data_IF_501304073681
#
_entry.id   IF_501304073681
#
_cell.length_a   1.000
_cell.length_b   1.000
_cell.length_c   1.000
_cell.angle_alpha   90.00
_cell.angle_beta   90.00
_cell.angle_gamma   90.00
#
_symmetry.space_group_name_H-M   'P 1'
#
loop_
_entity.id
_entity.type
_entity.pdbx_description
1 polymer ?
#
# COMPACT_ATOMS: atom_id res chain seq x y z
N UNK A 1 1.65 4.24 -6.77
CA UNK A 1 3.35 4.31 -6.61
C UNK A 1 3.64 5.19 -5.63
N UNK A 2 4.45 5.15 -4.86
CA UNK A 2 4.87 6.17 -3.99
C UNK A 2 6.26 6.20 -3.83
N UNK A 3 6.88 7.38 -3.91
CA UNK A 3 8.54 7.84 -3.75
C UNK A 3 8.72 8.06 -2.53
N UNK A 4 9.29 8.13 -1.53
CA UNK A 4 9.62 9.14 -0.73
C UNK A 4 11.91 9.13 -0.67
N UNK A 5 12.27 10.31 -0.02
CA UNK A 5 14.05 10.33 0.04
C UNK A 5 14.77 8.66 -0.01
N UNK A 6 13.86 7.82 0.53
CA UNK A 6 14.52 6.69 1.04
C UNK A 6 13.91 5.33 0.77
N UNK A 7 12.39 5.25 0.37
CA UNK A 7 11.96 4.43 0.15
C UNK A 7 11.21 4.28 -1.25
N UNK A 8 10.89 3.38 -1.66
CA UNK A 8 10.00 2.79 -3.75
C UNK A 8 8.56 2.32 -2.76
N UNK A 9 7.90 1.96 -2.82
CA UNK A 9 6.62 1.54 -3.22
C UNK A 9 5.92 1.54 -4.72
N UNK A 10 6.23 0.36 -4.77
CA UNK A 10 5.50 -0.03 -6.26
C UNK A 10 4.47 -1.39 -6.47
N UNK A 11 3.37 -1.20 -6.62
CA UNK A 11 2.22 -2.05 -6.24
C UNK A 11 1.61 -2.11 -8.01
N UNK A 12 1.51 -3.15 -8.65
CA UNK A 12 0.79 -3.40 -9.87
C UNK A 12 0.33 -4.49 -9.56
N UNK A 13 -1.36 -4.70 -10.35
CA UNK A 13 -2.34 -5.86 -10.79
C UNK A 13 -1.78 -6.10 -11.88
N UNK A 14 -3.30 -7.43 -12.19
CA UNK A 14 -2.86 -8.04 -13.53
C UNK A 14 -1.99 -8.72 -13.94
N UNK A 15 -1.48 -8.30 -15.60
CA UNK A 15 -0.23 -9.41 -16.04
C UNK A 15 0.65 -8.34 -15.93
N UNK A 16 0.86 -7.20 -15.27
CA UNK A 16 1.85 -6.33 -15.30
C UNK A 16 3.41 -6.86 -14.68
N UNK A 17 4.15 -7.01 -15.64
CA UNK A 17 6.04 -7.41 -15.02
C UNK A 17 6.59 -6.92 -14.16
N UNK A 18 6.51 -6.73 -12.86
CA UNK A 18 6.86 -5.87 -11.51
C UNK A 18 8.04 -5.90 -11.44
N UNK A 19 8.76 -7.37 -11.38
CA UNK A 19 9.82 -7.69 -11.41
C UNK A 19 11.05 -7.34 -12.73
N UNK A 20 10.57 -7.03 -13.68
CA UNK A 20 10.89 -6.93 -14.99
C UNK A 20 11.19 -5.71 -14.69
N UNK A 21 10.94 -4.19 -14.22
CA UNK A 21 10.72 -3.06 -13.57
C UNK A 21 12.28 -3.01 -13.00
N UNK A 22 12.36 -3.76 -11.85
CA UNK A 22 13.34 -3.55 -10.81
C UNK A 22 14.66 -3.39 -11.62
N UNK A 23 15.72 -3.77 -12.55
CA UNK A 23 16.80 -3.34 -12.11
C UNK A 23 17.04 -2.43 -12.73
N UNK A 24 16.06 -1.23 -13.32
CA UNK A 24 16.18 0.02 -14.18
C UNK A 24 15.82 0.98 -13.23
N UNK A 25 15.07 0.22 -12.19
CA UNK A 25 14.95 1.40 -10.57
C UNK A 25 15.72 1.00 -10.01
N UNK A 26 16.76 0.34 -9.78
CA UNK A 26 18.20 0.24 -9.37
C UNK A 26 18.94 1.16 -9.86
N UNK A 27 19.57 0.81 -11.26
CA UNK A 27 19.88 1.67 -12.25
C UNK A 27 19.68 3.40 -11.87
N UNK A 28 18.59 3.51 -12.11
CA UNK A 28 18.31 4.91 -11.66
C UNK A 28 18.49 5.30 -10.42
N UNK A 29 18.44 5.06 -9.72
CA UNK A 29 18.74 5.17 -8.05
C UNK A 29 20.49 5.45 -7.77
N UNK A 30 20.89 4.96 -8.63
CA UNK A 30 22.49 4.66 -9.14
C UNK A 30 22.93 6.08 -9.61
N UNK A 31 22.05 6.19 -10.65
CA UNK A 31 22.17 7.29 -11.65
C UNK A 31 21.94 8.78 -10.90
N UNK A 32 20.65 8.90 -10.86
CA UNK A 32 20.17 10.34 -10.89
C UNK A 32 19.64 10.44 -8.90
N UNK A 33 19.48 9.53 -8.53
CA UNK A 33 18.59 9.91 -6.96
C UNK A 33 19.95 9.72 -5.86
N UNK A 34 21.12 9.96 -6.45
CA UNK A 34 22.39 9.92 -5.06
C UNK A 34 22.81 9.42 -4.27
N UNK A 35 22.32 8.28 -4.68
CA UNK A 35 22.95 6.54 -3.75
C UNK A 35 24.31 6.12 -4.47
N UNK A 36 24.41 4.60 -3.38
CA UNK A 36 25.55 4.09 -3.83
C UNK A 36 26.06 3.54 -5.19
N UNK A 37 26.90 3.83 -5.98
CA UNK A 37 27.52 3.47 -7.38
C UNK A 37 27.34 1.97 -6.85
N UNK A 38 27.16 0.93 -7.56
CA UNK A 38 27.69 -0.49 -7.20
C UNK A 38 27.82 -1.23 -9.14
N UNK A 39 28.38 -2.18 -9.19
CA UNK A 39 28.52 -3.08 -10.52
C UNK A 39 26.83 -3.81 -10.32
N UNK A 40 26.23 -3.16 -11.16
CA UNK A 40 25.66 -3.83 -11.64
C UNK A 40 25.34 -5.77 -12.03
N UNK A 41 24.42 -6.17 -11.34
CA UNK A 41 23.91 -7.45 -11.36
C UNK A 41 24.77 -8.07 -13.21
N UNK A 42 24.78 -8.96 -14.08
CA UNK A 42 24.97 -9.26 -15.18
C UNK A 42 23.70 -10.07 -16.07
N UNK A 43 23.18 -8.58 -15.71
CA UNK A 43 21.37 -8.93 -15.99
C UNK A 43 21.06 -7.86 -16.93
N UNK A 44 20.61 -7.84 -18.31
CA UNK A 44 20.15 -6.94 -19.18
C UNK A 44 20.77 -5.94 -19.55
N UNK A 45 22.00 -5.63 -19.37
CA UNK A 45 23.47 -4.92 -19.96
C UNK A 45 23.47 -3.18 -19.50
N UNK A 46 22.92 -4.01 -17.83
CA UNK A 46 23.15 -2.80 -17.08
C UNK A 46 24.73 -3.16 -16.58
N UNK A 47 25.25 -1.34 -16.61
CA UNK A 47 26.73 -1.31 -15.78
C UNK A 47 26.70 -0.98 -14.76
N UNK A 48 25.62 -0.37 -13.79
CA UNK A 48 26.01 0.26 -12.30
C UNK A 48 24.33 -0.07 -12.07
N UNK A 49 24.42 0.08 -11.00
CA UNK A 49 23.07 -0.14 -9.93
C UNK A 49 23.43 0.33 -8.59
N UNK A 50 22.02 0.35 -7.26
CA UNK A 50 22.47 0.74 -6.60
C UNK A 50 21.57 -0.45 -5.57
N UNK A 51 22.42 -0.35 -4.69
CA UNK A 51 21.94 -1.77 -3.74
C UNK A 51 20.95 -1.02 -2.78
N UNK A 52 19.59 -1.77 -2.83
CA UNK A 52 18.62 -0.39 -1.33
C UNK A 52 19.48 -1.24 -0.25
N UNK A 53 18.67 -0.50 0.76
CA UNK A 53 18.94 -0.86 2.11
C UNK A 53 18.39 -2.25 1.96
N UNK A 54 17.02 -2.64 1.87
CA UNK A 54 16.32 -3.49 2.20
C UNK A 54 14.71 -3.68 0.88
N UNK A 55 14.69 -4.86 0.20
CA UNK A 55 14.07 -5.13 -0.23
C UNK A 55 12.79 -6.24 0.21
N UNK A 56 11.64 -5.94 0.11
CA UNK A 56 10.46 -6.37 -0.12
C UNK A 56 9.73 -6.61 -1.67
N UNK A 57 9.42 -7.73 -1.44
CA UNK A 57 8.76 -8.23 -2.53
C UNK A 57 7.81 -9.15 -2.03
N UNK A 58 5.93 -9.04 -1.90
CA UNK A 58 5.60 -9.98 -1.31
C UNK A 58 4.48 -9.62 -2.32
N UNK A 59 3.07 -11.12 -2.70
CA UNK A 59 2.07 -10.98 -3.15
C UNK A 59 1.17 -12.10 -2.77
N UNK A 60 -0.52 -12.11 -2.86
CA UNK A 60 -0.97 -13.11 -2.81
C UNK A 60 -1.16 -13.79 -3.55
N UNK A 61 -1.80 -15.49 -3.63
CA UNK A 61 -2.02 -15.91 -4.66
C UNK A 61 -2.63 -15.93 -5.68
N UNK A 62 -2.15 -15.93 -6.63
CA UNK A 62 -3.19 -15.57 -8.05
C UNK A 62 -4.57 -16.19 -8.33
N UNK A 63 -5.74 -15.64 -8.52
CA UNK A 63 -6.67 -15.71 -9.00
C UNK A 63 -6.40 -17.05 -10.36
N UNK A 64 -5.76 -16.33 -11.10
CA UNK A 64 -5.39 -16.92 -12.65
C UNK A 64 -3.93 -17.09 -12.79
N UNK A 65 -3.11 -17.97 -12.04
CA UNK A 65 -1.59 -18.32 -12.11
C UNK A 65 -1.30 -18.35 -13.76
N UNK A 66 -2.14 -19.21 -14.61
CA UNK A 66 -1.98 -19.53 -16.14
C UNK A 66 -1.25 -18.46 -16.37
N UNK A 67 -2.37 -16.84 -16.33
CA UNK A 67 -2.22 -16.10 -17.10
C UNK A 67 -1.46 -15.12 -17.16
N UNK A 68 -0.01 -15.44 -16.22
CA UNK A 68 0.78 -14.55 -15.73
C UNK A 68 2.07 -14.47 -16.68
N UNK A 69 2.79 -13.66 -16.96
CA UNK A 69 3.78 -13.63 -17.63
C UNK A 69 5.55 -13.49 -17.00
N UNK A 70 6.32 -14.16 -17.54
CA UNK A 70 7.21 -14.24 -16.71
C UNK A 70 8.13 -12.68 -16.49
N UNK A 71 8.73 -12.82 -15.18
CA UNK A 71 9.16 -13.69 -14.43
C UNK A 71 8.01 -14.68 -13.21
N UNK A 72 6.67 -13.97 -13.66
CA UNK A 72 5.62 -13.64 -12.40
C UNK A 72 4.80 -15.78 -12.80
N UNK A 73 5.51 -16.55 -13.62
CA UNK A 73 4.55 -17.71 -13.75
C UNK A 73 4.53 -18.29 -12.94
N UNK A 74 5.71 -18.72 -11.62
CA UNK A 74 5.63 -19.42 -10.55
C UNK A 74 6.50 -18.58 -9.54
N UNK A 75 5.70 -18.98 -8.48
CA UNK A 75 7.21 -18.25 -6.88
C UNK A 75 8.56 -18.69 -6.83
N UNK A 76 8.57 -19.87 -7.98
CA UNK A 76 10.01 -20.21 -7.94
C UNK A 76 10.74 -19.44 -8.87
N UNK A 77 10.01 -19.05 -10.56
CA UNK A 77 10.78 -17.96 -11.17
C UNK A 77 10.79 -16.48 -10.81
N UNK A 78 9.63 -16.30 -9.51
CA UNK A 78 9.90 -14.88 -9.15
C UNK A 78 11.32 -14.50 -7.78
N UNK A 79 11.27 -15.71 -6.94
CA UNK A 79 12.32 -16.10 -6.48
C UNK A 79 14.21 -16.24 -6.96
N UNK A 80 14.00 -16.72 -8.37
CA UNK A 80 14.99 -17.29 -8.77
C UNK A 80 15.42 -15.90 -9.56
N UNK A 81 14.68 -14.97 -10.03
CA UNK A 81 14.27 -13.56 -10.62
C UNK A 81 15.13 -12.91 -9.78
N UNK A 82 15.01 -12.95 -8.29
CA UNK A 82 15.13 -11.70 -7.33
C UNK A 82 16.59 -12.25 -7.05
N UNK A 83 17.01 -13.66 -6.72
CA UNK A 83 18.25 -13.74 -6.18
C UNK A 83 19.30 -13.99 -7.37
N UNK A 84 18.80 -13.62 -8.91
CA UNK A 84 20.37 -13.11 -9.64
C UNK A 84 20.46 -11.53 -9.18
N UNK A 85 19.67 -11.09 -8.39
CA UNK A 85 19.74 -9.65 -8.60
C UNK A 85 20.33 -9.08 -6.72
N UNK A 86 20.00 -10.21 -5.67
CA UNK A 86 20.49 -9.48 -4.33
C UNK A 86 20.92 -11.04 -3.77
N UNK A 87 21.92 -10.94 -3.36
CA UNK A 87 22.24 -11.59 -2.14
C UNK A 87 22.04 -12.46 -0.90
N UNK A 88 21.76 -13.58 -0.52
CA UNK A 88 20.95 -13.66 0.44
C UNK A 88 19.37 -13.31 0.90
N UNK A 89 18.94 -13.67 -0.34
CA UNK A 89 17.55 -13.34 0.07
C UNK A 89 16.59 -14.60 0.47
N UNK A 90 15.68 -14.65 1.22
CA UNK A 90 15.10 -15.18 2.19
C UNK A 90 13.46 -15.40 1.52
N UNK A 91 13.36 -16.56 0.93
CA UNK A 91 11.51 -16.63 0.53
C UNK A 91 10.57 -17.84 1.66
N UNK A 92 9.43 -17.02 1.84
CA UNK A 92 8.32 -17.73 2.54
C UNK A 92 7.02 -17.74 1.96
N UNK A 93 6.04 -18.67 2.40
CA UNK A 93 4.66 -19.01 2.06
C UNK A 93 4.05 -18.70 3.22
N UNK A 94 3.59 -18.49 3.43
CA UNK A 94 2.38 -18.16 4.43
C UNK A 94 1.13 -17.95 4.22
N UNK A 95 0.32 -19.27 5.07
CA UNK A 95 -1.01 -19.80 4.77
C UNK A 95 -0.97 -21.04 4.46
N UNK A 96 -2.09 -21.71 3.76
CA UNK A 96 -2.30 -22.46 3.20
C UNK A 96 -2.27 -22.84 2.28
N UNK A 97 -1.20 -23.96 1.78
CA UNK A 97 -0.67 -23.91 0.01
C UNK A 97 -1.62 -24.32 -1.16
N UNK A 98 -2.83 -25.16 -0.33
CA UNK A 98 -4.04 -25.55 -1.52
C UNK A 98 -5.25 -24.89 -0.47
N UNK A 99 -4.78 -23.14 -0.41
CA UNK A 99 -5.81 -22.16 -0.02
C UNK A 99 -5.45 -21.02 0.05
N UNK A 100 -5.31 -19.87 0.44
CA UNK A 100 -5.24 -18.71 1.47
C UNK A 100 -4.36 -18.88 1.48
N UNK A 101 -3.05 -18.25 0.90
CA UNK A 101 -1.46 -18.07 1.50
C UNK A 101 -1.35 -16.55 0.38
N UNK A 102 -0.15 -16.29 1.34
CA UNK A 102 0.78 -14.80 0.63
C UNK A 102 2.05 -15.18 0.42
N UNK A 103 2.87 -14.62 -0.10
CA UNK A 103 4.08 -14.92 -0.75
C UNK A 103 4.86 -13.77 -0.27
N UNK A 104 6.25 -13.94 0.22
CA UNK A 104 7.23 -13.09 0.59
C UNK A 104 8.48 -13.29 0.54
N UNK A 105 9.22 -12.36 -0.25
CA UNK A 105 10.51 -12.48 -0.67
C UNK A 105 10.86 -10.91 0.42
N UNK A 106 11.92 -11.58 0.83
CA UNK A 106 13.07 -9.85 1.69
C UNK A 106 14.22 -10.30 1.46
N UNK A 107 14.96 -9.45 1.71
CA UNK A 107 16.39 -9.39 2.26
C UNK A 107 16.87 -8.97 3.66
N UNK A 108 18.35 -9.02 4.15
CA UNK A 108 18.49 -8.97 5.31
C UNK A 108 18.81 -7.34 5.26
N UNK A 109 18.60 -6.54 6.25
CA UNK A 109 19.08 -5.36 6.12
C UNK A 109 20.71 -4.85 5.79
N UNK A 110 21.26 -3.82 4.66
CA UNK A 110 22.04 -3.87 4.02
C UNK A 110 22.28 -4.66 2.82
N UNK A 111 21.19 -4.98 2.22
CA UNK A 111 21.40 -6.38 1.49
C UNK A 111 22.37 -5.62 -0.07
N UNK A 112 23.56 -6.79 -0.12
CA UNK A 112 24.74 -6.97 -1.37
C UNK A 112 23.64 -7.07 -2.40
N UNK A 113 24.43 -6.06 -3.75
CA UNK A 113 23.87 -7.01 -5.26
C UNK A 113 24.33 -8.49 -5.55
N UNK A 114 23.95 -9.38 -6.57
CA UNK A 114 24.90 -10.60 -6.59
C UNK A 114 25.52 -10.27 -8.69
N UNK A 115 26.70 -10.56 -8.77
CA UNK A 115 27.88 -11.05 -7.67
C UNK A 115 27.97 -10.15 -6.84
N UNK A 116 28.62 -10.46 -5.52
CA UNK A 116 29.11 -9.57 -4.47
C UNK A 116 30.32 -9.07 -5.59
N UNK A 117 30.50 -7.77 -4.85
CA UNK A 117 32.01 -7.05 -5.44
C UNK A 117 32.93 -7.73 -4.73
N UNK A 118 34.34 -7.98 -5.92
CA UNK A 118 35.24 -8.37 -5.56
C UNK A 118 35.76 -7.50 -4.45
N UNK A 119 36.41 -8.01 -3.40
CA UNK A 119 37.26 -7.16 -2.43
C UNK A 119 38.17 -6.70 -2.88
N UNK A 120 38.46 -5.47 -2.68
CA UNK A 120 39.51 -4.35 -3.30
C UNK A 120 40.71 -5.43 -3.24
N UNK A 121 41.72 -5.76 -4.02
CA UNK A 121 42.77 -6.11 -3.49
C UNK A 121 43.90 -4.89 -3.28
N UNK A 122 44.41 -5.35 -1.77
CA UNK A 122 45.20 -4.59 -0.82
C UNK A 122 44.63 -4.08 -0.01
N UNK A 123 44.97 -3.94 1.21
CA UNK A 123 45.41 -3.08 2.52
C UNK A 123 45.53 -3.71 3.30
N UNK A 124 47.17 -3.81 3.65
CA UNK A 124 47.62 -4.06 5.21
C UNK A 124 46.84 -3.40 6.44
N UNK A 125 47.17 -4.65 7.47
CA UNK A 125 46.16 -4.73 8.53
C UNK A 125 47.05 -3.45 9.24
N UNK A 126 45.86 -2.65 9.42
CA UNK A 126 45.93 -1.62 10.08
C UNK A 126 44.88 -2.09 11.36
N UNK A 127 45.59 -1.89 12.78
CA UNK A 127 44.44 -2.03 13.87
C UNK A 127 44.03 -0.97 14.04
N UNK A 128 42.80 -0.31 13.55
CA UNK A 128 41.94 1.18 14.15
C UNK A 128 41.51 0.93 15.52
N UNK A 129 42.55 1.64 16.34
CA UNK A 129 41.37 2.07 17.54
C UNK A 129 40.44 2.85 16.58
N UNK A 130 39.32 2.32 17.47
CA UNK A 130 38.16 2.53 17.12
C UNK A 130 38.00 4.30 18.52
N UNK A 131 37.85 5.22 18.02
CA UNK A 131 37.08 6.05 19.21
C UNK A 131 35.43 5.94 19.38
N UNK A 132 35.54 5.65 20.81
CA UNK A 132 34.05 4.97 21.17
C UNK A 132 32.90 5.60 20.75
N UNK A 133 33.05 7.09 19.74
CA UNK A 133 31.76 7.84 19.82
C UNK A 133 31.19 8.51 18.69
N UNK A 134 30.72 6.99 17.84
CA UNK A 134 30.20 7.10 16.67
C UNK A 134 29.08 6.56 16.33
N UNK A 135 28.87 5.66 17.57
CA UNK A 135 27.43 4.41 17.63
C UNK A 135 26.12 5.26 18.00
N UNK A 136 26.19 6.62 18.18
CA UNK A 136 24.84 7.06 18.95
C UNK A 136 23.73 7.94 18.16
N UNK A 137 23.66 8.21 16.85
CA UNK A 137 22.74 8.85 16.06
C UNK A 137 22.97 8.69 14.70
N UNK A 138 22.69 6.83 14.46
CA UNK A 138 22.17 6.81 12.73
C UNK A 138 21.07 5.78 12.80
N UNK A 139 20.17 5.87 14.28
CA UNK A 139 19.03 4.67 14.31
C UNK A 139 17.86 5.71 14.53
N UNK A 140 16.89 5.90 13.28
CA UNK A 140 15.85 7.05 14.25
C UNK A 140 15.08 6.85 12.53
N UNK A 141 14.59 5.60 11.95
CA UNK A 141 13.46 5.45 10.93
C UNK A 141 12.46 4.21 10.77
N UNK A 142 13.31 3.53 11.19
CA UNK A 142 12.92 1.71 11.33
C UNK A 142 12.01 1.44 12.56
N UNK A 143 11.89 2.62 13.58
CA UNK A 143 11.43 2.45 15.08
C UNK A 143 10.12 2.15 15.12
N UNK A 144 9.23 2.56 14.02
CA UNK A 144 8.01 3.00 13.82
C UNK A 144 7.58 2.67 12.24
N UNK A 145 7.95 1.74 11.55
CA UNK A 145 7.76 1.30 10.17
C UNK A 145 6.10 0.37 10.50
N UNK A 146 5.35 0.47 10.06
CA UNK A 146 4.20 -0.47 9.75
C UNK A 146 3.61 -0.46 8.43
N UNK A 147 3.13 -1.44 8.43
CA UNK A 147 2.11 -2.09 6.81
C UNK A 147 1.31 -3.06 7.37
N UNK A 148 0.32 -2.39 6.89
CA UNK A 148 -1.20 -2.94 7.14
C UNK A 148 -1.67 -3.35 5.61
N UNK A 149 -2.09 -4.78 5.35
CA UNK A 149 -2.91 -4.63 3.64
C UNK A 149 -3.98 -5.80 4.31
N UNK A 150 -4.92 -5.08 3.75
CA UNK A 150 -6.67 -5.79 3.57
C UNK A 150 -6.70 -6.48 2.14
N UNK A 151 -6.60 -7.86 2.08
CA UNK A 151 -6.93 -8.19 0.39
C UNK A 151 -8.27 -9.09 0.49
N UNK A 152 -9.37 -9.03 -0.46
CA UNK A 152 -10.29 -9.07 0.07
C UNK A 152 -10.92 -9.38 -1.62
N UNK A 153 -11.67 -10.81 -1.93
CA UNK A 153 -12.17 -11.43 -2.84
C UNK A 153 -14.24 -11.61 -2.48
N UNK A 154 -14.69 -11.94 -3.26
CA UNK A 154 -16.03 -12.46 -3.20
C UNK A 154 -16.59 -11.09 -2.86
N UNK A 155 -16.39 -9.73 -3.42
CA UNK A 155 -17.11 -8.67 -2.55
C UNK A 155 -18.74 -8.43 -2.85
N UNK A 156 -19.25 -8.26 -2.16
CA UNK A 156 -20.96 -7.68 -2.02
C UNK A 156 -21.44 -6.85 -3.43
N UNK A 157 -22.16 -7.54 -4.14
CA UNK A 157 -22.57 -7.01 -5.38
C UNK A 157 -22.98 -5.77 -4.94
N UNK A 158 -24.31 -5.46 -4.19
CA UNK A 158 -24.68 -4.14 -3.80
C UNK A 158 -23.46 -2.91 -3.51
N UNK A 159 -22.63 -3.82 -2.96
CA UNK A 159 -21.56 -2.51 -2.76
C UNK A 159 -20.38 -2.51 -3.99
N UNK A 160 -20.37 -3.94 -4.74
CA UNK A 160 -19.11 -3.65 -5.65
C UNK A 160 -20.03 -2.65 -7.17
N UNK A 161 -20.81 -2.50 -6.92
CA UNK A 161 -21.64 -1.54 -7.91
C UNK A 161 -21.57 -0.31 -7.83
N UNK A 162 -21.08 0.51 -6.40
CA UNK A 162 -20.10 1.82 -6.82
C UNK A 162 -18.78 2.02 -7.48
N UNK A 163 -18.45 0.79 -7.85
CA UNK A 163 -17.25 0.62 -8.75
C UNK A 163 -17.31 1.04 -10.28
N UNK A 164 -18.67 1.06 -10.90
CA UNK A 164 -19.02 0.58 -12.41
C UNK A 164 -18.98 2.36 -12.23
N UNK A 165 -18.66 2.81 -13.48
CA UNK A 165 -19.19 4.30 -14.05
C UNK A 165 -20.59 4.43 -14.43
N UNK A 166 -21.58 3.81 -14.64
CA UNK A 166 -23.05 4.19 -14.40
C UNK A 166 -23.80 4.31 -13.23
N UNK A 167 -23.09 3.61 -12.32
CA UNK A 167 -23.70 3.78 -11.00
C UNK A 167 -22.82 5.06 -10.32
N UNK A 168 -21.91 5.21 -10.48
CA UNK A 168 -20.91 5.93 -10.05
C UNK A 168 -21.59 8.01 -10.52
N UNK A 169 -21.77 8.10 -12.23
CA UNK A 169 -22.33 8.45 -12.98
C UNK A 169 -23.68 8.99 -12.30
N UNK A 170 -24.28 8.28 -11.75
CA UNK A 170 -25.92 8.21 -11.39
C UNK A 170 -25.98 9.13 -9.68
N UNK A 171 -24.80 8.79 -9.03
CA UNK A 171 -24.46 9.48 -7.67
C UNK A 171 -24.00 10.64 -7.76
N UNK A 172 -23.33 11.25 -8.97
CA UNK A 172 -22.81 12.08 -9.50
C UNK A 172 -23.59 13.48 -10.23
N UNK A 173 -25.00 12.96 -10.75
CA UNK A 173 -26.07 13.81 -11.28
C UNK A 173 -26.90 14.03 -9.95
N UNK A 174 -27.00 12.91 -9.05
CA UNK A 174 -28.01 13.41 -8.07
C UNK A 174 -26.96 14.79 -6.73
N UNK A 175 -25.79 14.05 -6.83
CA UNK A 175 -24.96 15.33 -5.96
C UNK A 175 -25.21 16.57 -6.82
N UNK A 176 -25.36 16.98 -8.13
CA UNK A 176 -25.14 18.10 -8.80
C UNK A 176 -26.16 18.45 -8.65
N UNK A 177 -27.49 17.68 -8.67
CA UNK A 177 -28.42 18.35 -8.55
C UNK A 177 -29.08 19.11 -7.05
N UNK A 178 -28.36 18.06 -6.07
CA UNK A 178 -28.67 18.74 -4.73
C UNK A 178 -28.18 20.07 -4.51
N UNK A 179 -26.70 20.25 -5.21
CA UNK A 179 -26.28 21.33 -4.76
C UNK A 179 -26.69 23.11 -5.59
N UNK A 180 -27.25 22.70 -6.88
CA UNK A 180 -28.08 23.26 -7.71
C UNK A 180 -29.40 23.84 -6.93
N UNK A 181 -29.90 23.04 -6.34
CA UNK A 181 -31.14 23.25 -5.42
C UNK A 181 -30.73 24.32 -4.05
N UNK A 182 -29.82 23.36 -3.16
CA UNK A 182 -28.99 24.31 -2.33
C UNK A 182 -28.95 25.81 -2.35
N UNK A 183 -28.27 25.85 -3.77
CA UNK A 183 -27.87 27.46 -4.79
C UNK A 183 -29.03 28.07 -4.64
N UNK A 184 -30.16 27.66 -5.34
CA UNK A 184 -31.42 28.18 -5.61
C UNK A 184 -32.06 28.78 -4.60
N UNK A 185 -31.88 27.75 -3.38
CA UNK A 185 -32.30 28.31 -2.25
C UNK A 185 -31.26 29.19 -1.38
N UNK A 186 -30.38 29.05 -1.62
CA UNK A 186 -30.04 30.31 -0.99
C UNK A 186 -29.82 31.94 -1.87
N UNK A 187 -29.86 31.92 -3.18
CA UNK A 187 -29.91 33.28 -3.25
C UNK A 187 -31.19 33.80 -3.50
N UNK A 188 -32.21 33.51 -2.89
CA UNK A 188 -33.30 34.10 -2.53
C UNK A 188 -33.41 34.87 -1.31
N UNK A 189 -32.38 35.57 -0.94
CA UNK A 189 -32.66 36.23 0.16
C UNK A 189 -32.21 37.93 -0.05
N UNK A 190 -31.87 37.88 -0.82
CA UNK A 190 -31.50 39.84 -1.12
C UNK A 190 -31.18 40.13 -3.03
N UNK A 191 -31.94 38.99 -3.23
CA UNK A 191 -32.89 40.28 -4.73
C UNK A 191 -33.83 41.31 -4.47
N UNK A 192 -32.93 42.32 -3.96
CA UNK A 192 -33.25 43.69 -4.04
C UNK A 192 -31.91 44.62 -4.26
N UNK A 193 -30.96 44.93 -4.69
CA UNK A 193 -30.64 46.43 -4.96
C UNK A 193 -29.28 46.03 -6.45
N UNK A 194 -29.43 46.60 -7.42
CA UNK A 194 -28.70 47.02 -8.33
C UNK A 194 -27.39 46.93 -8.67
N UNK A 195 -27.23 47.10 -10.02
CA UNK A 195 -25.88 47.77 -10.85
C UNK A 195 -24.68 46.90 -10.93
N UNK A 196 -24.78 46.51 -12.28
CA UNK A 196 -23.71 46.92 -13.51
C UNK A 196 -22.02 46.99 -12.99
N UNK A 197 -21.60 46.48 -13.01
CA UNK A 197 -20.02 46.50 -13.53
C UNK A 197 -19.29 45.26 -14.38
N UNK A 198 -18.96 45.52 -15.94
CA UNK A 198 -18.39 44.52 -16.78
C UNK A 198 -16.78 44.87 -16.66
N UNK A 199 -15.94 44.03 -16.49
CA UNK A 199 -14.93 43.89 -17.43
C UNK A 199 -13.94 42.75 -17.68
N UNK A 200 -13.95 42.51 -18.64
CA UNK A 200 -12.87 40.93 -19.19
C UNK A 200 -11.43 41.23 -18.88
N UNK A 201 -10.97 40.43 -18.56
CA UNK A 201 -9.22 39.79 -18.86
C UNK A 201 -9.19 38.62 -18.55
N UNK A 202 -8.74 37.78 -19.57
CA UNK A 202 -8.15 36.26 -18.98
C UNK A 202 -7.58 36.27 -20.34
N UNK A 203 -6.16 36.54 -20.66
CA UNK A 203 -4.77 36.15 -21.29
C UNK A 203 -4.40 34.94 -20.56
N UNK A 204 -4.60 34.26 -21.88
CA UNK A 204 -3.46 33.22 -21.92
C UNK A 204 -2.46 32.47 -21.07
N UNK A 205 -3.25 31.17 -20.69
CA UNK A 205 -2.62 30.11 -20.03
C UNK A 205 -2.00 29.07 -20.79
N UNK A 206 -0.85 28.37 -21.08
CA UNK A 206 -0.46 27.72 -22.00
C UNK A 206 -0.76 26.01 -21.77
N UNK A 207 -2.06 25.26 -22.19
CA UNK A 207 -2.05 23.93 -22.12
C UNK A 207 -0.97 23.48 -22.09
N UNK A 208 0.01 23.05 -21.33
CA UNK A 208 0.51 21.76 -21.03
C UNK A 208 -0.54 20.59 -21.10
N UNK A 209 -0.98 19.73 -22.04
CA UNK A 209 -2.07 18.83 -22.39
C UNK A 209 -1.22 17.85 -21.84
N UNK A 210 -1.97 17.24 -20.82
CA UNK A 210 -1.94 16.20 -19.76
C UNK A 210 -2.67 14.91 -20.58
N UNK A 211 -2.09 13.61 -20.70
CA UNK A 211 -2.43 12.11 -21.39
C UNK A 211 -4.00 12.35 -21.34
N UNK A 212 -4.53 12.31 -22.34
CA UNK A 212 -6.13 11.32 -21.96
C UNK A 212 -6.86 10.37 -20.62
N UNK A 213 -5.69 9.99 -20.07
CA UNK A 213 -6.09 9.03 -19.10
C UNK A 213 -6.14 9.50 -17.77
N UNK A 214 -5.69 10.71 -17.57
CA UNK A 214 -5.79 12.04 -16.74
C UNK A 214 -7.03 13.12 -16.81
N UNK A 215 -7.69 12.80 -18.04
CA UNK A 215 -8.59 13.59 -18.09
C UNK A 215 -9.66 13.92 -16.84
N UNK A 216 -9.90 14.87 -16.82
CA UNK A 216 -11.05 15.54 -15.45
C UNK A 216 -12.00 14.56 -14.85
N UNK A 217 -12.55 13.80 -16.38
CA UNK A 217 -13.62 13.28 -15.70
C UNK A 217 -13.84 11.79 -14.84
N UNK A 218 -12.36 10.97 -15.11
CA UNK A 218 -12.24 9.48 -14.08
C UNK A 218 -11.87 10.23 -12.50
N UNK A 219 -11.29 11.11 -13.05
CA UNK A 219 -10.72 11.74 -11.59
C UNK A 219 -11.96 12.44 -10.65
N UNK A 220 -12.69 13.30 -11.46
CA UNK A 220 -14.46 13.54 -10.83
C UNK A 220 -14.86 12.81 -10.27
N UNK A 221 -15.04 11.87 -10.47
CA UNK A 221 -16.30 10.64 -10.68
C UNK A 221 -15.23 9.55 -9.64
N UNK A 222 -14.14 9.53 -10.11
CA UNK A 222 -13.45 8.97 -8.47
C UNK A 222 -13.19 9.80 -7.76
N UNK A 223 -13.66 10.91 -7.26
CA UNK A 223 -13.61 11.79 -6.04
C UNK A 223 -14.74 11.15 -5.39
N UNK A 224 -15.55 11.45 -6.33
CA UNK A 224 -17.68 11.04 -5.51
C UNK A 224 -17.57 10.25 -5.57
N UNK A 225 -16.80 9.03 -6.16
CA UNK A 225 -16.96 7.49 -5.03
C UNK A 225 -16.11 7.15 -3.80
N UNK A 226 -15.20 8.02 -3.81
CA UNK A 226 -14.53 7.80 -2.61
C UNK A 226 -14.99 8.74 -1.41
N UNK A 227 -15.98 9.72 -1.55
CA UNK A 227 -16.75 10.50 -0.57
C UNK A 227 -17.79 9.06 -0.14
N UNK A 228 -18.60 8.72 -1.75
CA UNK A 228 -19.75 7.90 -1.19
C UNK A 228 -19.81 6.43 -0.67
N UNK A 229 -18.02 6.13 -0.81
CA UNK A 229 -18.15 4.53 -0.33
C UNK A 229 -17.77 4.58 1.45
N UNK A 230 -17.67 5.90 1.52
CA UNK A 230 -16.65 5.78 3.00
C UNK A 230 -15.15 6.19 3.29
N UNK A 231 -14.20 5.66 1.59
CA UNK A 231 -12.99 5.91 1.41
C UNK A 231 -12.35 6.98 2.41
N UNK A 232 -12.86 8.11 1.88
CA UNK A 232 -12.55 9.55 2.50
C UNK A 232 -12.43 9.85 4.40
N UNK A 233 -12.95 8.57 4.72
CA UNK A 233 -13.16 8.49 6.42
C UNK A 233 -12.74 7.64 6.85
N UNK A 234 -11.87 6.87 6.08
CA UNK A 234 -10.87 5.76 6.63
C UNK A 234 -9.89 6.79 7.78
N UNK A 235 -9.19 8.26 6.51
CA UNK A 235 -8.26 9.05 7.60
C UNK A 235 -9.21 10.12 7.16
N UNK A 236 -9.70 10.43 8.26
CA UNK A 236 -10.70 12.21 7.77
C UNK A 236 -10.05 13.30 7.96
N UNK A 237 -10.41 14.31 7.36
CA UNK A 237 -9.54 15.90 7.57
C UNK A 237 -9.70 16.42 8.77
N UNK A 238 -10.88 15.81 9.64
CA UNK A 238 -11.22 16.79 10.65
C UNK A 238 -9.45 15.96 12.04
N UNK A 239 -8.98 14.76 11.60
CA UNK A 239 -7.77 14.43 12.38
C UNK A 239 -7.07 14.45 11.44
N UNK A 240 -6.52 14.59 10.16
CA UNK A 240 -5.74 14.67 9.18
C UNK A 240 -5.81 15.69 8.14
N UNK A 241 -6.08 17.31 8.59
CA UNK A 241 -6.27 18.35 7.88
C UNK A 241 -5.60 17.98 6.71
N UNK A 242 -4.20 18.21 6.21
CA UNK A 242 -3.38 17.54 5.18
C UNK A 242 -3.45 16.48 4.51
N UNK A 243 -4.13 15.65 4.94
CA UNK A 243 -4.58 14.65 3.96
C UNK A 243 -5.44 14.27 2.44
N UNK A 244 -4.85 14.13 1.77
CA UNK A 244 -5.16 14.25 0.29
C UNK A 244 -5.63 13.01 -0.68
N UNK A 245 -6.53 12.59 -1.38
CA UNK A 245 -7.02 11.76 -2.11
C UNK A 245 -7.11 11.71 -3.76
N UNK A 246 -6.31 11.24 -4.06
CA UNK A 246 -6.26 10.75 -5.92
C UNK A 246 -6.62 9.98 -6.34
N UNK A 247 -8.42 9.93 -7.00
CA UNK A 247 -8.72 8.60 -6.84
C UNK A 247 -9.40 8.41 -8.31
N UNK A 248 -9.71 7.66 -8.58
CA UNK A 248 -9.87 7.57 -10.64
C UNK A 248 -11.06 6.21 -10.36
N UNK A 249 -11.38 6.46 -11.13
CA UNK A 249 -12.82 5.40 -11.69
C UNK A 249 -12.40 5.24 -13.13
N UNK A 250 -12.37 3.43 -13.09
CA UNK A 250 -12.26 3.46 -14.88
C UNK A 250 -12.99 3.27 -15.36
N UNK A 251 -13.11 2.96 -17.18
CA UNK A 251 -14.05 2.41 -17.66
C UNK A 251 -14.12 0.94 -18.45
N UNK A 252 -15.33 0.49 -18.23
CA UNK A 252 -16.35 0.64 -17.72
C UNK A 252 -16.89 0.55 -16.05
N UNK A 253 -15.81 -0.30 -15.51
CA UNK A 253 -15.89 -0.57 -13.90
C UNK A 253 -14.16 -0.36 -13.59
N UNK A 254 -14.40 -0.64 -12.41
CA UNK A 254 -12.63 -0.59 -12.01
C UNK A 254 -12.58 0.63 -10.67
N UNK A 255 -11.69 0.65 -10.16
CA UNK A 255 -11.29 1.61 -9.08
C UNK A 255 -9.96 1.33 -8.18
N UNK A 256 -9.33 2.96 -8.46
CA UNK A 256 -8.16 3.29 -7.61
C UNK A 256 -7.96 4.33 -7.39
N UNK A 257 -7.34 4.42 -6.08
CA UNK A 257 -6.77 5.47 -5.21
C UNK A 257 -5.67 5.20 -4.30
N UNK A 258 -5.02 6.36 -4.38
CA UNK A 258 -3.80 6.61 -3.60
C UNK A 258 -4.26 7.89 -2.78
N UNK A 259 -3.57 7.73 -1.14
CA UNK A 259 -3.87 8.59 -0.06
C UNK A 259 -2.88 8.93 0.50
N UNK A 260 -2.47 10.46 0.42
CA UNK A 260 -0.94 10.46 1.18
C UNK A 260 -1.80 11.16 2.87
N UNK A 261 -1.34 10.96 3.20
CA UNK A 261 -1.67 10.99 4.91
C UNK A 261 -0.38 11.89 6.13
N UNK A 262 -0.12 13.38 5.42
CA UNK A 262 0.93 13.43 6.11
C UNK A 262 0.58 13.56 7.96
N UNK A 263 2.06 13.43 9.37
CA UNK A 263 1.37 12.82 10.32
C UNK A 263 1.15 14.03 11.05
N UNK A 264 -0.07 14.42 11.89
CA UNK A 264 -0.31 15.18 12.42
C UNK A 264 0.72 16.11 13.45
N UNK A 265 1.64 14.86 13.90
CA UNK A 265 2.78 15.90 14.74
C UNK A 265 3.75 16.89 14.02
N UNK A 266 3.80 16.54 12.66
CA UNK A 266 4.48 17.30 11.64
C UNK A 266 6.32 16.39 11.88
N UNK A 267 6.01 15.82 12.71
CA UNK A 267 7.75 15.10 12.57
C UNK A 267 7.81 13.49 12.27
N UNK A 268 6.75 13.08 12.28
CA UNK A 268 6.65 11.74 12.27
C UNK A 268 6.69 11.58 10.35
N UNK A 269 6.64 12.45 9.54
CA UNK A 269 7.02 12.08 8.09
C UNK A 269 5.54 12.26 7.60
N UNK A 270 5.17 11.77 5.87
CA UNK A 270 4.09 11.69 5.15
C UNK A 270 4.37 10.13 5.05
N UNK A 271 3.04 9.74 5.81
CA UNK A 271 2.18 8.36 5.18
C UNK A 271 1.06 8.10 4.02
N UNK A 272 1.03 6.88 3.89
CA UNK A 272 0.05 6.96 2.57
C UNK A 272 -1.08 5.63 2.63
N UNK A 273 -1.95 5.79 2.48
CA UNK A 273 -2.77 4.41 1.49
C UNK A 273 -3.07 4.26 0.51
N UNK A 274 -3.37 3.06 0.19
CA UNK A 274 -3.83 2.91 -1.73
C UNK A 274 -4.83 1.69 -1.41
N UNK A 275 -5.87 2.07 -2.49
CA UNK A 275 -6.64 1.21 -2.87
C UNK A 275 -6.91 1.04 -4.18
N UNK A 276 -7.19 -0.44 -4.82
CA UNK A 276 -7.34 -0.66 -5.90
C UNK A 276 -8.13 -1.90 -5.95
N UNK A 277 -9.79 -2.01 -6.73
CA UNK A 277 -10.61 -2.59 -7.04
C UNK A 277 -10.97 -2.81 -8.25
N UNK A 278 -10.96 -4.52 -8.36
CA UNK A 278 -12.06 -5.00 -9.29
C UNK A 278 -13.52 -5.84 -8.59
N UNK A 279 -14.40 -4.98 -9.59
CA UNK A 279 -15.43 -5.38 -8.98
C UNK A 279 -16.41 -6.28 -9.95
N UNK A 280 -16.02 -6.97 -10.70
CA UNK A 280 -16.52 -7.96 -11.59
C UNK A 280 -16.66 -8.97 -11.13
N UNK A 281 -18.27 -9.50 -10.87
CA UNK A 281 -18.86 -10.97 -9.52
C UNK A 281 -17.87 -11.96 -9.88
N UNK A 282 -17.73 -11.97 -11.29
CA UNK A 282 -16.92 -13.77 -11.37
C UNK A 282 -15.11 -13.26 -10.78
N UNK A 283 -14.69 -12.42 -11.25
CA UNK A 283 -13.03 -12.75 -10.34
C UNK A 283 -13.11 -11.15 -8.79
N UNK A 284 -14.08 -10.89 -8.30
CA UNK A 284 -14.37 -9.56 -7.71
C UNK A 284 -13.36 -9.75 -6.76
N UNK A 285 -12.64 -8.24 -6.53
CA UNK A 285 -11.39 -8.02 -5.43
C UNK A 285 -11.04 -7.20 -5.08
N UNK A 286 -10.76 -6.85 -4.16
CA UNK A 286 -10.01 -5.25 -3.42
C UNK A 286 -9.37 -5.24 -3.07
N UNK A 287 -7.64 -4.72 -2.59
CA UNK A 287 -7.29 -4.42 -1.60
C UNK A 287 -6.84 -2.93 -1.14
N UNK A 288 -6.35 -2.40 -0.23
CA UNK A 288 -6.15 -2.02 0.75
C UNK A 288 -4.64 -2.08 1.72
N UNK A 289 -4.03 -1.30 1.63
CA UNK A 289 -3.09 -0.93 2.14
C UNK A 289 -2.26 0.44 2.55
N UNK A 290 -1.82 0.43 3.64
CA UNK A 290 -1.30 1.57 4.67
C UNK A 290 -0.14 1.54 5.26
N UNK A 291 0.65 2.39 5.56
CA UNK A 291 1.83 2.47 6.55
C UNK A 291 1.36 3.66 7.77
N UNK A 292 0.06 4.08 7.77
CA UNK A 292 -0.13 5.10 9.07
C UNK A 292 -0.28 4.19 9.82
N UNK A 293 0.68 4.81 11.09
CA UNK A 293 0.89 3.92 12.48
C UNK A 293 -0.55 4.05 13.27
N UNK A 294 -0.94 2.80 13.21
CA UNK A 294 -2.19 2.76 14.67
C UNK A 294 -1.90 3.19 15.74
N UNK A 295 -0.89 3.61 16.30
CA UNK A 295 -0.65 4.30 17.72
C UNK A 295 -1.18 5.80 17.61
N UNK A 296 -0.41 6.09 15.98
CA UNK A 296 -0.79 7.36 15.82
C UNK A 296 -2.38 7.87 14.87
N UNK A 297 -3.34 6.89 14.97
CA UNK A 297 -4.38 6.93 14.55
C UNK A 297 -5.74 6.96 15.34
N UNK A 298 -5.37 6.87 16.27
CA UNK A 298 -6.05 6.80 17.73
C UNK A 298 -7.36 5.99 17.27
N UNK A 299 -6.64 5.22 16.16
CA UNK A 299 -8.26 4.13 15.81
C UNK A 299 -7.19 2.79 16.01
N UNK A 300 -7.51 1.48 16.32
CA UNK A 300 -7.16 0.67 16.66
C UNK A 300 -6.78 0.40 15.35
N UNK A 301 -5.67 -0.93 14.82
CA UNK A 301 -6.08 -1.86 13.38
C UNK A 301 -7.42 -2.43 13.37
N UNK A 302 -8.00 -2.91 14.22
CA UNK A 302 -9.17 -3.62 14.35
C UNK A 302 -10.18 -2.54 13.99
N UNK A 303 -10.34 -1.42 14.10
CA UNK A 303 -11.26 -0.40 13.58
C UNK A 303 -11.04 0.55 12.34
N UNK A 304 -10.01 -0.05 11.37
CA UNK A 304 -9.51 0.26 10.27
C UNK A 304 -9.76 -1.09 9.10
N UNK A 305 -9.19 -1.82 10.10
CA UNK A 305 -10.17 -2.74 9.11
C UNK A 305 -11.03 -3.35 9.19
N UNK A 306 -11.97 -2.99 10.04
CA UNK A 306 -13.37 -2.94 10.31
C UNK A 306 -14.30 -1.86 9.32
N UNK A 307 -13.62 -1.02 9.57
CA UNK A 307 -14.09 0.44 8.29
C UNK A 307 -13.65 -0.27 6.67
N UNK A 308 -12.82 -0.86 6.56
CA UNK A 308 -12.22 -0.94 4.86
C UNK A 308 -13.27 -2.08 4.78
N UNK A 309 -13.60 -3.29 5.39
CA UNK A 309 -14.15 -4.71 5.35
C UNK A 309 -15.71 -3.86 5.27
N UNK A 310 -16.37 -3.05 5.92
CA UNK A 310 -17.90 -2.48 5.65
C UNK A 310 -17.85 -1.77 4.04
N UNK A 311 -16.89 -1.10 3.57
CA UNK A 311 -16.58 -0.82 2.29
C UNK A 311 -17.02 -1.91 1.18
N UNK A 312 -16.48 -3.02 1.20
CA UNK A 312 -16.49 -3.77 0.27
C UNK A 312 -17.41 -4.84 0.83
N UNK A 313 -17.26 -5.47 2.10
CA UNK A 313 -18.34 -6.22 2.54
C UNK A 313 -18.06 -7.71 1.88
N UNK A 314 -16.65 -8.07 1.71
CA UNK A 314 -16.28 -9.09 0.99
C UNK A 314 -16.63 -10.62 1.64
N UNK A 315 -17.11 -11.93 0.76
CA UNK A 315 -16.92 -13.02 1.29
C UNK A 315 -15.79 -13.58 2.41
N UNK A 316 -14.63 -12.96 2.09
CA UNK A 316 -13.10 -13.70 2.37
C UNK A 316 -12.22 -12.62 2.08
N UNK A 317 -11.76 -12.72 3.11
CA UNK A 317 -10.34 -11.65 3.40
C UNK A 317 -9.21 -12.00 4.21
N UNK A 318 -7.99 -11.72 3.78
CA UNK A 318 -6.68 -11.85 4.61
C UNK A 318 -6.08 -10.02 4.98
N UNK A 319 -5.44 -10.11 6.19
CA UNK A 319 -4.89 -9.30 6.63
C UNK A 319 -3.48 -9.31 6.79
N UNK A 320 -2.92 -8.60 6.39
CA UNK A 320 -1.19 -8.39 6.80
C UNK A 320 -0.67 -7.51 7.61
N UNK A 321 0.05 -7.66 8.33
CA UNK A 321 0.29 -6.71 9.57
C UNK A 321 1.47 -7.20 9.86
N UNK A 322 2.76 -6.04 9.00
CA UNK A 322 4.16 -5.57 9.32
C UNK A 322 4.43 -5.13 10.79
N UNK A 323 5.24 -5.21 11.06
CA UNK A 323 5.29 -4.08 12.70
C UNK A 323 7.22 -4.45 12.79
N UNK A 324 7.81 -3.04 12.74
CA UNK A 324 9.14 -3.29 13.22
C UNK A 324 9.16 -3.58 14.38
N UNK A 325 10.15 -4.44 14.17
CA UNK A 325 10.45 -4.71 16.04
C UNK A 325 11.95 -3.72 16.70
N UNK A 326 11.14 -2.92 18.41
CA UNK A 326 11.85 -1.59 18.42
C UNK A 326 13.69 -2.62 18.83
N UNK A 327 14.10 -1.51 18.65
CA UNK A 327 15.87 -1.84 18.82
C UNK A 327 15.55 -1.74 20.47
N UNK A 328 16.38 -2.81 20.91
CA UNK A 328 16.33 -2.99 22.53
C UNK A 328 17.75 -2.50 22.66
N UNK A 329 17.65 -1.00 23.36
CA UNK A 329 18.61 -0.74 24.41
C UNK A 329 18.77 -1.11 25.58
N UNK A 330 19.76 -1.80 26.05
CA UNK A 330 20.11 -2.20 27.35
C UNK A 330 18.87 -1.64 28.54
N UNK A 331 18.54 -0.76 28.77
CA UNK A 331 17.61 -0.45 29.81
C UNK A 331 16.28 -0.47 29.57
N UNK A 332 15.72 -0.81 28.78
CA UNK A 332 14.56 -1.34 28.77
C UNK A 332 13.37 -2.74 29.10
N UNK A 333 14.08 -3.05 30.17
CA UNK A 333 13.24 -4.44 30.35
C UNK A 333 11.77 -4.40 31.49
N UNK A 334 11.64 -3.30 31.31
CA UNK A 334 10.16 -2.69 31.92
C UNK A 334 9.18 -2.46 30.82
N UNK A 335 9.49 -2.20 29.60
CA UNK A 335 8.51 -1.42 28.71
C UNK A 335 7.94 -2.84 27.85
N UNK A 336 9.30 -4.24 27.97
CA UNK A 336 8.53 -5.07 26.89
C UNK A 336 7.19 -5.93 27.86
N UNK A 337 6.85 -5.71 29.12
CA UNK A 337 5.73 -6.44 29.73
C UNK A 337 4.40 -5.10 29.65
N UNK A 338 4.60 -4.29 29.12
CA UNK A 338 3.57 -3.06 28.59
C UNK A 338 3.22 -3.40 27.59
N UNK A 339 4.47 -3.55 26.52
CA UNK A 339 4.35 -3.63 24.91
C UNK A 339 3.09 -5.02 25.01
N UNK A 340 4.21 -5.98 25.68
CA UNK A 340 2.95 -7.51 25.15
C UNK A 340 1.71 -7.47 25.71
N UNK A 341 2.10 -6.95 27.04
CA UNK A 341 0.08 -6.54 27.21
C UNK A 341 -0.90 -5.78 26.35
N UNK A 342 -0.73 -4.54 25.95
CA UNK A 342 -0.80 -4.01 24.73
C UNK A 342 -1.42 -4.61 23.37
N UNK A 343 -0.18 -5.49 23.01
CA UNK A 343 -0.33 -6.44 21.94
C UNK A 343 -1.49 -7.67 21.88
N UNK A 344 -1.51 -8.05 23.65
CA UNK A 344 -2.40 -8.93 23.42
C UNK A 344 -3.58 -8.82 23.62
N UNK A 345 -4.16 -7.26 24.11
CA UNK A 345 -5.01 -6.35 23.69
C UNK A 345 -5.58 -6.43 22.19
N UNK A 346 -4.68 -5.75 21.53
CA UNK A 346 -4.76 -5.73 19.99
C UNK A 346 -4.81 -6.66 19.53
N UNK A 347 -4.44 -8.47 19.51
CA UNK A 347 -4.48 -9.73 18.63
C UNK A 347 -6.02 -9.71 19.17
N UNK A 348 -6.50 -9.76 20.76
CA UNK A 348 -7.57 -10.24 20.86
C UNK A 348 -8.90 -9.34 20.25
N UNK A 349 -8.90 -7.81 19.65
CA UNK A 349 -9.88 -7.40 18.86
C UNK A 349 -9.69 -8.02 17.81
N UNK A 350 -8.08 -8.41 17.18
CA UNK A 350 -8.25 -8.78 16.00
C UNK A 350 -9.45 -9.95 15.92
N UNK A 351 -9.25 -10.84 16.67
CA UNK A 351 -9.76 -12.07 16.64
C UNK A 351 -11.22 -12.34 15.90
N UNK A 352 -11.84 -10.94 16.61
CA UNK A 352 -13.49 -10.76 16.68
C UNK A 352 -13.61 -9.61 15.45
N UNK A 353 -13.75 -9.94 14.24
CA UNK A 353 -14.33 -8.52 13.37
C UNK A 353 -16.08 -8.81 13.40
N UNK A 354 -16.44 -7.59 13.67
CA UNK A 354 -18.23 -8.02 13.33
C UNK A 354 -18.58 -8.29 12.35
N UNK A 355 -19.60 -9.63 11.96
CA UNK A 355 -19.74 -10.19 10.89
C UNK A 355 -18.75 -11.79 10.41
N UNK A 356 -17.30 -12.06 10.86
CA UNK A 356 -16.65 -12.68 10.27
C UNK A 356 -15.92 -13.37 11.30
N UNK A 357 -15.77 -14.55 10.96
CA UNK A 357 -14.93 -15.74 11.56
C UNK A 357 -13.33 -15.53 11.12
N UNK A 358 -12.22 -15.46 12.10
CA UNK A 358 -11.16 -15.52 11.65
C UNK A 358 -11.04 -17.30 11.52
N UNK A 359 -9.99 -17.58 10.56
CA UNK A 359 -10.33 -19.05 10.21
C UNK A 359 -8.87 -19.53 10.28
N UNK A 360 -7.74 -18.35 9.91
CA UNK A 360 -6.23 -18.71 10.35
C UNK A 360 -5.82 -17.56 10.89
N UNK A 361 -4.77 -17.35 11.75
CA UNK A 361 -3.70 -16.63 12.01
C UNK A 361 -2.02 -17.49 12.26
N UNK A 362 -1.17 -16.79 12.12
CA UNK A 362 0.23 -17.06 11.51
C UNK A 362 0.51 -16.33 12.18
N UNK A 363 1.78 -16.34 12.97
CA UNK A 363 2.79 -15.33 13.31
C UNK A 363 4.47 -15.71 12.55
N UNK A 364 5.12 -15.08 12.01
CA UNK A 364 6.28 -15.33 11.32
C UNK A 364 7.40 -14.28 12.26
N UNK A 365 8.25 -14.67 13.22
CA UNK A 365 9.16 -13.98 13.41
C UNK A 365 10.36 -13.79 12.47
N UNK A 366 10.40 -12.16 12.01
CA UNK A 366 11.64 -12.04 11.01
C UNK A 366 12.37 -11.28 11.15
N UNK A 367 13.69 -10.92 10.45
CA UNK A 367 14.38 -10.42 10.86
C UNK A 367 14.37 -8.64 11.12
N UNK A 368 14.10 -8.20 12.28
CA UNK A 368 13.38 -6.82 12.71
C UNK A 368 12.29 -6.51 12.25
N UNK A 369 11.52 -7.52 11.78
CA UNK A 369 9.71 -7.61 11.49
C UNK A 369 9.05 -8.72 12.37
N UNK A 370 8.14 -8.43 13.06
CA UNK A 370 6.90 -9.29 13.69
C UNK A 370 5.36 -9.69 12.47
N UNK A 371 5.27 -10.29 11.46
CA UNK A 371 4.84 -10.54 10.41
C UNK A 371 3.15 -11.38 11.19
N UNK A 372 2.06 -10.58 11.19
CA UNK A 372 1.03 -11.39 11.44
C UNK A 372 0.39 -11.65 10.27
N UNK A 373 -0.01 -12.85 9.79
CA UNK A 373 -1.21 -13.28 8.48
C UNK A 373 -2.41 -13.45 9.50
N UNK A 374 -3.55 -13.15 8.89
CA UNK A 374 -4.68 -13.56 9.49
C UNK A 374 -5.82 -13.66 7.98
N UNK A 375 -6.47 -15.01 8.02
CA UNK A 375 -7.79 -14.99 7.42
C UNK A 375 -8.88 -15.26 7.98
N UNK A 376 -10.11 -14.26 6.63
CA UNK A 376 -11.00 -14.21 7.69
C UNK A 376 -11.73 -14.74 6.68
N UNK A 377 -13.53 -15.59 7.07
CA UNK A 377 -14.57 -15.45 6.47
C UNK A 377 -16.05 -14.78 6.89
N UNK A 378 -16.90 -14.43 5.90
CA UNK A 378 -18.11 -14.05 6.51
C UNK A 378 -18.96 -15.14 7.29
N UNK A 379 -19.51 -14.86 7.93
CA UNK A 379 -20.28 -15.70 9.05
C UNK A 379 -21.30 -16.59 8.40
N UNK A 380 -22.56 -15.74 6.96
CA UNK A 380 -23.00 -16.64 6.70
C UNK A 380 -22.95 -17.16 5.18
N UNK A 381 -21.10 -17.00 4.97
CA UNK A 381 -20.49 -17.75 3.68
C UNK A 381 -20.48 -19.12 3.74
N UNK A 382 -21.16 -19.40 2.80
CA UNK A 382 -21.51 -21.32 2.69
C UNK A 382 -20.74 -21.80 1.88
N UNK A 383 -19.49 -21.07 1.60
CA UNK A 383 -18.25 -21.85 1.15
C UNK A 383 -18.92 -21.95 -0.41
N UNK A 384 -18.08 -22.26 -1.16
CA UNK A 384 -17.98 -22.04 -3.28
C UNK A 384 -17.37 -23.17 -3.39
N UNK A 385 -17.48 -23.03 -4.82
CA UNK A 385 -16.44 -24.22 -5.23
C UNK A 385 -14.74 -23.46 -5.45
N UNK A 386 -13.68 -24.05 -4.93
CA UNK A 386 -12.02 -23.67 -5.00
C UNK A 386 -12.09 -22.54 -6.13
N UNK A 387 -11.81 -21.50 -6.21
CA UNK A 387 -11.61 -20.36 -7.14
C UNK A 387 -10.66 -20.89 -8.29
N UNK A 388 -10.07 -20.87 -9.27
CA UNK A 388 -9.31 -21.29 -10.16
C UNK A 388 -7.96 -20.65 -9.50
N UNK A 389 -6.74 -21.32 -9.47
CA UNK A 389 -6.16 -20.82 -8.16
C UNK A 389 -5.60 -20.92 -6.73
N UNK A 390 -6.92 -21.56 -6.26
CA UNK A 390 -7.14 -22.32 -4.58
C UNK A 390 -6.96 -23.93 -4.77
N UNK A 391 -6.78 -24.22 -6.29
CA UNK A 391 -5.84 -25.84 -6.05
C UNK A 391 -4.60 -26.51 -5.40
#
# INVERSE_FOLDING_TARGET
MFVWRHKLILKTCVTTTLLSGLPRILEIAALFAGFPKSTAPPCRNLSVASAPYRVFYSRKNFLFPDRQRGPHRSWRDEVKNLDKLFANGSAYMIGKMNGEHWYLYLTEPHTALTPPASPPHETETRVLNIPEDLNSKKATHEENDETLEILMTDLEEENAEQFYLDHASAVADIRYRKIEKEKDELVDVFSNTSSDMSDPDSDGEQQHTLPPELTTEGHALGTVVSESCGLSDVYPASKYPDSRIDAYLFTPCGFSANGVVPAPDGKSGTHYFTVHVTPEPQCSYASFETNVPHAQSGRETADIVKHVVDIFKPGRFTVTLFEAKPVMVSEEFLSEKKYDRSAVLRAQKMENIPGYRRVDRIVHDLDGYDLVFRYYERNDWKGGAPRIGEY
#
